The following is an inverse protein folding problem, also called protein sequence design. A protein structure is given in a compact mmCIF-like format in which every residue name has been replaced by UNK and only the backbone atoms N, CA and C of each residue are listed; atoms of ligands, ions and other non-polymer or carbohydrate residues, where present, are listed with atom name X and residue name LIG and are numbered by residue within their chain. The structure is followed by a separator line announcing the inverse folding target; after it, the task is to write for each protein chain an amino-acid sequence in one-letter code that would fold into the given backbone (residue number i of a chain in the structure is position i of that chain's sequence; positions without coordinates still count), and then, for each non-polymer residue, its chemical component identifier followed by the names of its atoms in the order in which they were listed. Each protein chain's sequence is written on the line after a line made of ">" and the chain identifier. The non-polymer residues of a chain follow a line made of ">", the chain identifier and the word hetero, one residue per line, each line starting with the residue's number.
data_IF_879568332134
#
_entry.id   IF_879568332134
#
_cell.length_a   1.000
_cell.length_b   1.000
_cell.length_c   1.000
_cell.angle_alpha   90.00
_cell.angle_beta   90.00
_cell.angle_gamma   90.00
#
_symmetry.space_group_name_H-M   'P 1'
#
loop_
_entity.id
_entity.type
_entity.pdbx_description
1 polymer ?
#
# COMPACT_ATOMS: atom_id res chain seq x y z
N UNK A 1 -5.79 -15.38 -21.99
CA UNK A 1 -5.25 -15.60 -20.34
C UNK A 1 -5.81 -15.31 -19.37
N UNK A 2 -5.67 -16.08 -18.27
CA UNK A 2 -6.31 -15.76 -17.11
C UNK A 2 -6.06 -14.90 -16.14
N UNK A 3 -6.59 -14.19 -15.84
CA UNK A 3 -6.72 -13.34 -14.55
C UNK A 3 -7.81 -13.24 -13.33
N UNK A 4 -7.44 -12.16 -12.27
CA UNK A 4 -8.11 -12.08 -11.20
C UNK A 4 -7.91 -10.71 -10.60
N UNK A 5 -9.47 -9.95 -10.32
CA UNK A 5 -9.41 -8.84 -10.19
C UNK A 5 -9.34 -8.82 -8.33
N UNK A 6 -8.75 -8.19 -8.10
CA UNK A 6 -8.36 -8.09 -6.52
C UNK A 6 -7.90 -6.69 -5.94
N UNK A 7 -8.53 -6.05 -4.76
CA UNK A 7 -8.38 -5.17 -4.14
C UNK A 7 -7.85 -5.34 -2.74
N UNK A 8 -7.35 -4.65 -2.13
CA UNK A 8 -6.72 -4.06 -0.56
C UNK A 8 -7.61 -2.89 -0.63
N UNK A 9 -8.27 -2.33 0.32
CA UNK A 9 -9.07 -1.14 0.84
C UNK A 9 -8.92 -0.54 -0.35
N UNK A 10 -9.41 -1.00 -1.58
CA UNK A 10 -10.06 -0.13 -3.04
C UNK A 10 -8.66 0.04 -3.83
N UNK A 11 -7.55 -0.21 -3.43
CA UNK A 11 -6.51 -0.20 -4.37
C UNK A 11 -6.54 -1.59 -4.89
N UNK A 12 -6.73 -1.21 -6.57
CA UNK A 12 -7.08 -2.44 -7.16
C UNK A 12 -6.09 -2.80 -8.71
N UNK A 13 -5.66 -4.00 -8.51
CA UNK A 13 -4.52 -5.08 -9.53
C UNK A 13 -5.67 -6.09 -10.13
N UNK A 14 -5.07 -5.80 -10.95
CA UNK A 14 -5.06 -7.41 -12.49
C UNK A 14 -3.92 -8.31 -11.70
N UNK A 15 -4.30 -9.66 -11.25
CA UNK A 15 -3.39 -10.25 -11.23
C UNK A 15 -3.37 -11.27 -12.29
N UNK A 16 -2.41 -12.11 -12.20
CA UNK A 16 -1.92 -12.73 -13.55
C UNK A 16 -0.70 -13.22 -13.40
N UNK A 17 -0.86 -14.99 -13.44
CA UNK A 17 0.49 -16.05 -13.81
C UNK A 17 1.18 -15.80 -15.25
N UNK A 18 1.82 -15.29 -15.84
CA UNK A 18 2.92 -15.62 -17.24
C UNK A 18 4.53 -15.40 -16.90
N UNK A 19 4.72 -16.90 -16.62
CA UNK A 19 5.96 -16.90 -16.70
C UNK A 19 7.07 -16.61 -17.69
N UNK A 20 6.43 -16.67 -18.89
CA UNK A 20 7.71 -16.60 -20.08
C UNK A 20 7.14 -14.61 -20.83
N UNK A 21 6.54 -14.18 -19.89
CA UNK A 21 5.70 -12.91 -20.11
C UNK A 21 7.69 -12.08 -20.64
N UNK A 22 7.64 -11.20 -21.60
CA UNK A 22 8.59 -10.46 -21.51
C UNK A 22 8.11 -8.47 -20.80
N UNK A 23 9.52 -8.08 -20.78
CA UNK A 23 8.93 -6.58 -20.22
C UNK A 23 8.22 -5.75 -21.33
N UNK A 24 8.44 -5.75 -21.97
CA UNK A 24 7.75 -5.17 -23.14
C UNK A 24 6.20 -5.26 -22.96
N UNK A 25 6.05 -7.02 -22.87
CA UNK A 25 4.60 -6.98 -23.49
C UNK A 25 3.84 -6.57 -21.94
N UNK A 26 4.69 -6.85 -20.54
CA UNK A 26 4.39 -6.43 -19.49
C UNK A 26 3.64 -5.06 -19.17
N UNK A 27 4.49 -4.12 -19.90
CA UNK A 27 4.60 -2.87 -20.06
C UNK A 27 3.40 -2.38 -20.80
N UNK A 28 3.06 -2.89 -21.91
CA UNK A 28 1.96 -2.79 -22.60
C UNK A 28 0.52 -2.86 -22.20
N UNK A 29 0.58 -4.22 -21.90
CA UNK A 29 -0.31 -4.62 -21.24
C UNK A 29 -1.02 -4.13 -19.64
N UNK A 30 0.20 -3.62 -19.16
CA UNK A 30 0.04 -2.65 -18.00
C UNK A 30 -0.99 -1.32 -18.21
N UNK A 31 -0.59 -0.53 -19.39
CA UNK A 31 -1.34 -0.01 -20.19
C UNK A 31 -3.06 -0.25 -20.72
N UNK A 32 -3.03 -1.63 -20.93
CA UNK A 32 -4.52 -1.61 -21.96
C UNK A 32 -5.34 -2.20 -20.57
N UNK A 33 -4.35 -3.08 -19.64
CA UNK A 33 -5.52 -3.81 -18.61
C UNK A 33 -5.52 -2.77 -17.18
N UNK A 34 -4.82 -1.96 -17.15
CA UNK A 34 -5.78 -1.51 -16.03
C UNK A 34 -6.87 0.22 -16.28
N UNK A 35 -6.59 0.38 -18.39
CA UNK A 35 -7.86 1.09 -18.92
C UNK A 35 -9.08 0.75 -18.09
N UNK A 36 -10.48 1.50 -17.08
CA UNK A 36 -11.36 1.38 -16.77
C UNK A 36 -12.13 1.38 -18.07
N UNK A 37 -12.10 1.69 -18.97
CA UNK A 37 -13.50 2.28 -19.93
C UNK A 37 -13.08 1.38 -21.07
N UNK A 38 -11.32 0.73 -21.45
CA UNK A 38 -11.38 -0.08 -22.92
C UNK A 38 -10.72 -1.43 -22.34
N UNK A 39 -10.15 -1.77 -20.72
CA UNK A 39 -9.47 -2.82 -20.63
C UNK A 39 -10.14 -3.29 -18.98
N UNK A 40 -9.72 -4.05 -18.53
CA UNK A 40 -9.87 -4.68 -17.14
C UNK A 40 -10.50 -3.76 -16.17
N UNK A 41 -9.39 -2.24 -16.28
CA UNK A 41 -9.52 -1.87 -15.54
C UNK A 41 -8.60 -1.91 -13.95
N UNK A 42 -8.11 -0.86 -13.40
CA UNK A 42 -7.54 -0.89 -12.14
C UNK A 42 -6.59 0.23 -12.40
N UNK A 43 -5.95 0.10 -11.14
CA UNK A 43 -4.35 0.76 -10.51
C UNK A 43 -3.30 0.84 -11.47
N UNK A 44 -2.90 -1.37 -12.32
CA UNK A 44 -2.10 -1.52 -12.57
C UNK A 44 -2.22 -3.16 -12.67
N UNK A 45 -1.37 -3.70 -12.92
CA UNK A 45 -1.67 -5.21 -13.02
C UNK A 45 -0.12 -5.84 -12.10
N UNK A 46 -0.01 -7.24 -11.39
CA UNK A 46 0.61 -7.77 -10.98
C UNK A 46 0.80 -9.13 -11.37
N UNK A 47 1.72 -9.18 -11.02
CA UNK A 47 2.53 -10.81 -12.24
C UNK A 47 2.76 -11.32 -11.06
N UNK A 48 2.55 -13.07 -10.85
CA UNK A 48 3.13 -13.67 -9.92
C UNK A 48 3.05 -14.94 -10.10
N UNK A 49 4.30 -15.41 -9.59
CA UNK A 49 5.28 -16.46 -9.80
C UNK A 49 5.33 -17.12 -8.68
N UNK A 50 4.99 -18.74 -9.02
CA UNK A 50 5.33 -19.76 -7.46
C UNK A 50 6.46 -19.47 -7.63
N UNK A 51 7.25 -19.77 -6.89
CA UNK A 51 8.91 -20.14 -6.49
C UNK A 51 9.25 -21.49 -6.02
N UNK A 52 7.99 -22.14 -4.90
CA UNK A 52 8.14 -23.00 -4.25
C UNK A 52 6.88 -23.27 -3.64
N UNK A 53 6.53 -24.15 -2.76
CA UNK A 53 5.62 -24.87 -2.03
C UNK A 53 5.03 -22.83 -0.67
N UNK A 54 6.01 -22.22 -0.54
CA UNK A 54 6.04 -21.17 0.55
C UNK A 54 5.99 -19.95 -0.10
N UNK A 55 6.63 -19.39 -1.28
CA UNK A 55 6.79 -18.28 -1.72
C UNK A 55 6.38 -18.41 -3.24
N UNK A 56 6.16 -16.95 -3.54
CA UNK A 56 5.92 -16.63 -4.51
C UNK A 56 7.09 -15.46 -4.93
N UNK A 57 7.26 -14.76 -6.38
CA UNK A 57 7.40 -13.65 -6.94
C UNK A 57 6.73 -13.03 -7.12
N UNK A 58 6.99 -11.46 -6.95
CA UNK A 58 5.56 -10.52 -7.79
C UNK A 58 6.62 -9.63 -8.24
N UNK A 59 5.76 -9.03 -9.83
CA UNK A 59 6.17 -7.54 -9.94
C UNK A 59 4.92 -7.09 -10.01
N UNK A 60 4.93 -5.78 -10.25
CA UNK A 60 4.32 -4.81 -10.00
C UNK A 60 4.28 -3.90 -11.04
N UNK A 61 3.02 -3.61 -12.29
CA UNK A 61 3.50 -2.28 -13.65
C UNK A 61 2.06 -1.50 -12.61
N UNK A 62 2.76 -0.32 -12.77
CA UNK A 62 1.71 0.84 -12.58
C UNK A 62 0.44 1.04 -14.38
N UNK A 63 -0.39 1.55 -13.93
CA UNK A 63 -1.55 1.72 -15.58
C UNK A 63 -0.60 2.84 -16.33
N UNK A 64 0.62 3.35 -16.19
CA UNK A 64 1.52 3.95 -17.55
C UNK A 64 2.04 3.17 -17.87
N UNK A 65 2.37 1.86 -17.29
CA UNK A 65 3.12 0.21 -17.79
C UNK A 65 4.84 1.18 -17.01
N UNK A 66 5.14 1.54 -15.89
CA UNK A 66 6.00 2.14 -15.13
C UNK A 66 5.92 0.73 -14.47
N UNK A 67 7.10 0.17 -14.11
CA UNK A 67 7.55 -0.73 -13.03
C UNK A 67 7.87 -0.38 -11.49
N UNK A 68 6.70 -0.69 -10.63
CA UNK A 68 6.94 -0.47 -9.17
C UNK A 68 7.65 -1.11 -8.37
N UNK A 69 8.15 -0.54 -7.31
CA UNK A 69 9.01 -1.53 -6.59
C UNK A 69 8.36 -2.47 -5.52
N UNK A 70 7.37 -1.82 -4.71
CA UNK A 70 6.34 -3.11 -4.02
C UNK A 70 5.41 -2.19 -3.79
N UNK A 71 4.04 -2.70 -3.45
CA UNK A 71 3.11 -2.35 -3.32
C UNK A 71 2.25 -3.15 -1.87
N UNK A 72 2.33 -2.75 -0.79
CA UNK A 72 1.94 -3.27 0.53
C UNK A 72 0.49 -4.37 0.35
N UNK A 73 -0.65 -3.17 -0.57
CA UNK A 73 -1.89 -3.71 -0.56
C UNK A 73 -1.57 -4.59 -1.72
N UNK A 74 -0.92 -4.90 -2.58
CA UNK A 74 -1.11 -5.40 -3.66
C UNK A 74 0.11 -6.73 -3.50
N UNK A 75 0.95 -7.06 -2.32
CA UNK A 75 1.61 -7.99 -2.18
C UNK A 75 0.52 -8.96 -1.43
N UNK A 76 -0.22 -8.45 -0.93
CA UNK A 76 -1.37 -8.91 0.46
C UNK A 76 -2.34 -9.60 -0.57
N UNK A 77 -3.05 -9.39 -1.81
CA UNK A 77 -3.89 -9.83 -2.58
C UNK A 77 -3.11 -10.83 -3.51
N UNK A 78 -1.34 -10.92 -3.67
CA UNK A 78 -0.77 -11.75 -4.07
C UNK A 78 -0.78 -13.28 -3.44
N UNK A 79 -0.41 -13.21 -2.05
CA UNK A 79 -0.45 -13.82 -1.59
C UNK A 79 -2.00 -14.99 -1.65
N UNK A 80 -3.29 -14.26 -1.63
CA UNK A 80 -4.15 -14.95 -1.97
C UNK A 80 -4.51 -15.30 -3.00
N UNK A 81 -3.97 -14.46 -4.34
CA UNK A 81 -3.61 -15.36 -5.54
C UNK A 81 -2.86 -16.61 -5.92
N UNK A 82 -1.88 -16.39 -4.98
CA UNK A 82 -0.93 -17.88 -5.03
C UNK A 82 -1.76 -18.92 -4.31
N UNK A 83 -2.62 -18.87 -3.02
CA UNK A 83 -3.17 -19.73 -2.90
C UNK A 83 -4.16 -20.18 -3.66
N UNK A 84 -4.98 -19.78 -4.08
CA UNK A 84 -6.24 -19.86 -4.78
C UNK A 84 -6.15 -20.78 -6.49
N UNK A 85 -4.95 -20.19 -7.17
CA UNK A 85 -4.28 -20.40 -8.15
C UNK A 85 -3.10 -20.49 -9.01
N UNK A 86 -1.83 -20.83 -7.80
CA UNK A 86 -0.87 -21.41 -7.72
C UNK A 86 -0.81 -22.44 -7.02
N UNK A 87 -1.46 -23.05 -6.37
CA UNK A 87 -1.54 -24.35 -5.57
C UNK A 87 -0.67 -24.47 -4.30
N UNK A 88 -0.63 -23.31 -3.73
CA UNK A 88 0.15 -22.83 -2.22
C UNK A 88 -1.11 -23.42 -1.34
N UNK A 89 -0.49 -24.64 -0.86
CA UNK A 89 -1.33 -25.01 0.94
C UNK A 89 -1.53 -24.22 2.13
N UNK A 90 -0.23 -23.37 1.98
CA UNK A 90 0.18 -22.67 3.13
C UNK A 90 -0.59 -21.18 3.50
N UNK A 91 -1.01 -20.95 4.55
CA UNK A 91 -1.41 -19.74 5.02
C UNK A 91 -0.05 -18.67 5.50
N UNK A 92 0.71 -18.41 5.61
CA UNK A 92 1.96 -18.35 5.55
C UNK A 92 2.35 -18.15 4.09
N UNK A 93 2.88 -17.19 3.52
CA UNK A 93 3.17 -16.81 1.97
C UNK A 93 4.45 -15.91 2.07
N UNK A 94 5.66 -16.10 1.87
CA UNK A 94 6.42 -15.67 1.67
C UNK A 94 6.93 -15.00 -0.31
N UNK A 95 5.89 -13.35 -0.23
CA UNK A 95 6.08 -12.78 -1.35
C UNK A 95 7.09 -11.96 -1.56
N UNK A 96 8.22 -12.11 -2.27
CA UNK A 96 9.38 -11.47 -3.21
C UNK A 96 9.14 -10.43 -3.95
N UNK A 97 9.52 -9.79 -3.82
CA UNK A 97 9.19 -8.12 -4.66
C UNK A 97 10.63 -7.57 -4.24
N UNK A 98 10.66 -6.61 -5.95
CA UNK A 98 11.79 -5.64 -5.85
C UNK A 98 12.13 -5.20 -4.74
N UNK A 99 11.45 -4.60 -3.78
CA UNK A 99 11.74 -3.82 -2.38
C UNK A 99 12.58 -4.59 -1.40
N UNK A 100 11.87 -6.14 -1.80
CA UNK A 100 12.31 -7.14 -0.57
C UNK A 100 11.41 -8.38 -0.64
N UNK A 101 11.91 -9.16 0.84
CA UNK A 101 11.17 -10.57 0.80
C UNK A 101 10.01 -10.03 1.77
N UNK A 102 8.92 -10.67 1.86
CA UNK A 102 7.48 -10.05 2.78
C UNK A 102 6.81 -11.42 3.10
N UNK A 103 6.87 -11.72 4.54
CA UNK A 103 6.05 -12.43 5.10
C UNK A 103 4.47 -12.13 5.02
N UNK A 104 3.63 -13.03 4.12
CA UNK A 104 2.42 -12.61 4.43
C UNK A 104 1.90 -13.88 4.96
N UNK A 105 0.53 -13.78 6.27
CA UNK A 105 -0.27 -14.66 6.64
C UNK A 105 -1.53 -14.37 6.32
N UNK A 106 -2.29 -15.19 5.60
CA UNK A 106 -3.72 -14.86 5.22
C UNK A 106 -4.77 -16.00 6.39
N UNK A 107 -5.84 -14.84 6.88
CA UNK A 107 -7.00 -15.61 7.72
C UNK A 107 -8.56 -15.39 7.17
N UNK A 108 -9.11 -16.51 6.90
CA UNK A 108 -10.61 -16.73 6.54
C UNK A 108 -11.35 -16.48 7.58
N UNK A 109 -12.53 -15.63 7.27
CA UNK A 109 -13.52 -15.69 8.77
C UNK A 109 -14.98 -15.31 7.72
N UNK A 110 -15.97 -16.56 7.93
CA UNK A 110 -16.75 -16.51 6.98
C UNK A 110 -17.06 -16.09 5.68
N UNK A 111 -17.46 -14.84 5.30
CA UNK A 111 -17.35 -14.44 3.68
C UNK A 111 -15.98 -13.58 3.83
N UNK A 112 -15.43 -13.43 4.39
CA UNK A 112 -14.04 -12.53 4.20
C UNK A 112 -13.14 -12.71 5.00
N UNK A 113 -12.04 -12.36 4.08
CA UNK A 113 -10.53 -12.93 3.54
C UNK A 113 -9.63 -11.12 4.30
N UNK A 114 -8.85 -12.30 5.05
CA UNK A 114 -7.74 -10.79 5.73
C UNK A 114 -6.50 -11.49 5.27
N UNK A 115 -5.48 -10.45 5.75
CA UNK A 115 -4.19 -10.57 4.85
C UNK A 115 -3.29 -9.44 5.81
N UNK A 116 -2.74 -10.50 6.53
CA UNK A 116 -1.78 -9.58 7.66
C UNK A 116 0.11 -9.53 6.55
N UNK A 117 0.97 -8.42 7.14
CA UNK A 117 2.50 -8.74 6.15
C UNK A 117 2.90 -7.81 7.47
N UNK A 118 4.77 -8.57 7.40
CA UNK A 118 5.08 -7.40 8.43
C UNK A 118 6.24 -6.37 7.58
N UNK A 119 6.03 -5.52 8.25
CA UNK A 119 7.11 -4.34 8.03
C UNK A 119 8.37 -3.92 8.76
N UNK A 120 9.43 -3.36 8.49
CA UNK A 120 10.20 -2.70 9.35
C UNK A 120 9.40 -1.49 9.78
N UNK A 121 9.82 -1.55 11.50
CA UNK A 121 9.75 -0.33 12.03
C UNK A 121 10.08 1.09 11.83
N UNK A 122 8.68 1.87 11.69
CA UNK A 122 9.08 3.42 11.51
C UNK A 122 10.31 4.16 12.41
N UNK A 123 10.30 4.93 11.53
CA UNK A 123 11.33 5.88 12.23
C UNK A 123 11.04 7.60 11.61
N UNK A 124 11.61 8.19 12.36
CA UNK A 124 11.51 9.36 12.54
C UNK A 124 12.44 9.90 11.67
N UNK A 125 12.73 11.07 10.75
CA UNK A 125 13.95 11.05 9.98
C UNK A 125 13.96 12.86 10.16
N UNK A 126 13.11 13.65 10.27
CA UNK A 126 13.37 14.88 10.76
C UNK A 126 12.89 15.76 11.95
N UNK A 127 13.60 16.55 12.87
CA UNK A 127 12.57 17.12 13.63
C UNK A 127 11.80 18.11 13.67
N UNK A 128 11.19 17.98 14.58
CA UNK A 128 9.59 18.41 14.76
C UNK A 128 9.92 20.07 14.72
N UNK A 129 10.60 20.30 15.86
CA UNK A 129 10.87 22.17 15.36
C UNK A 129 11.23 22.56 13.88
N UNK A 130 12.35 21.90 13.54
CA UNK A 130 12.63 22.29 12.11
C UNK A 130 10.85 22.22 11.10
N UNK A 131 10.68 21.12 11.55
CA UNK A 131 8.97 21.04 10.63
C UNK A 131 7.91 22.04 11.37
N UNK A 132 8.04 22.45 12.39
CA UNK A 132 7.03 23.35 12.76
C UNK A 132 7.45 25.25 12.33
N UNK A 133 8.64 25.23 12.07
CA UNK A 133 8.91 26.13 11.04
C UNK A 133 9.08 26.12 9.95
N UNK A 134 9.31 25.25 9.35
CA UNK A 134 8.87 25.12 7.74
C UNK A 134 7.54 25.95 7.16
N UNK A 135 6.26 25.06 7.91
CA UNK A 135 4.80 25.05 8.20
C UNK A 135 4.27 25.86 8.26
N UNK A 136 4.41 26.47 9.55
CA UNK A 136 4.29 27.83 10.04
C UNK A 136 2.90 26.96 10.83
N UNK A 137 3.03 25.77 11.13
CA UNK A 137 1.88 25.27 12.73
C UNK A 137 2.22 25.21 13.55
N UNK A 138 0.83 26.16 14.33
CA UNK A 138 1.17 26.29 15.80
C UNK A 138 1.11 24.83 16.80
N UNK A 139 0.62 23.87 15.55
CA UNK A 139 0.15 22.53 16.40
C UNK A 139 1.39 21.80 17.03
N UNK A 140 1.44 21.14 17.84
CA UNK A 140 2.37 20.48 18.35
C UNK A 140 2.84 19.03 18.04
N UNK A 141 1.98 18.88 17.07
CA UNK A 141 2.04 17.08 16.17
C UNK A 141 1.80 17.30 15.12
N UNK A 142 3.67 17.27 14.40
CA UNK A 142 3.85 17.25 13.18
C UNK A 142 5.18 16.37 13.10
N UNK A 143 5.14 15.36 12.37
CA UNK A 143 6.02 14.07 12.21
C UNK A 143 6.43 13.73 10.69
N UNK A 144 7.99 13.96 10.71
CA UNK A 144 8.45 13.06 9.55
C UNK A 144 8.58 11.69 9.62
N UNK A 145 8.27 10.80 9.05
CA UNK A 145 8.46 9.35 9.48
C UNK A 145 8.72 8.56 7.66
N UNK A 146 9.28 7.66 7.86
CA UNK A 146 9.70 6.92 7.09
C UNK A 146 9.19 5.08 7.38
N UNK A 147 7.93 4.93 6.36
CA UNK A 147 7.88 3.60 6.99
C UNK A 147 8.13 2.74 5.66
N UNK A 148 9.53 2.81 5.42
CA UNK A 148 9.36 2.50 3.74
C UNK A 148 9.08 3.60 2.57
N UNK A 149 8.76 4.38 2.69
CA UNK A 149 8.44 5.71 2.22
C UNK A 149 8.56 6.84 3.02
N UNK A 150 8.25 7.98 2.52
CA UNK A 150 8.99 9.58 3.20
C UNK A 150 7.44 9.81 3.46
N UNK A 151 6.49 9.86 4.85
CA UNK A 151 4.95 10.61 5.09
C UNK A 151 5.30 11.79 6.25
N UNK A 152 4.84 12.84 5.83
CA UNK A 152 4.49 13.35 6.87
C UNK A 152 3.17 13.47 7.75
N UNK A 153 3.01 13.09 8.90
CA UNK A 153 1.88 13.02 9.62
C UNK A 153 1.07 13.82 10.83
N UNK A 154 0.67 14.78 10.29
CA UNK A 154 0.18 15.90 10.97
C UNK A 154 -1.38 15.48 11.80
N UNK A 155 -1.28 15.49 13.27
CA UNK A 155 -2.07 15.30 13.99
C UNK A 155 -2.87 16.28 14.71
N UNK A 156 -4.43 16.31 14.67
CA UNK A 156 -5.76 17.30 15.05
C UNK A 156 -5.34 18.48 14.43
N UNK A 157 -4.62 18.46 13.18
CA UNK A 157 -4.71 19.54 12.08
C UNK A 157 -4.70 19.05 10.76
N UNK A 158 -4.57 20.05 10.14
CA UNK A 158 -4.63 19.71 8.81
C UNK A 158 -4.79 21.11 7.75
N UNK A 159 -3.90 21.11 6.31
CA UNK A 159 -4.00 21.88 5.44
C UNK A 159 -5.22 22.29 4.42
N UNK A 160 -5.07 23.80 4.25
CA UNK A 160 -6.22 23.68 3.38
C UNK A 160 -5.94 22.97 1.94
N UNK A 161 -7.18 22.31 1.15
CA UNK A 161 -6.39 21.05 0.21
C UNK A 161 -5.80 21.87 -0.67
N UNK A 162 -5.85 23.05 -1.00
CA UNK A 162 -4.12 23.19 -2.39
C UNK A 162 -3.29 23.47 -1.81
N UNK A 163 -2.82 23.09 -0.33
CA UNK A 163 -1.67 22.89 -0.09
C UNK A 163 -0.98 21.98 0.25
N UNK A 164 -1.55 20.82 -0.10
CA UNK A 164 -1.22 18.91 -0.14
C UNK A 164 -0.26 18.79 -1.01
N UNK A 165 -0.89 19.31 -2.33
CA UNK A 165 0.28 18.96 -3.91
C UNK A 165 1.05 19.57 -3.50
N UNK A 166 1.22 20.91 -3.03
CA UNK A 166 2.92 21.72 -2.87
C UNK A 166 3.63 21.21 -1.89
N UNK A 167 2.49 21.02 -1.19
CA UNK A 167 3.94 20.15 0.38
C UNK A 167 4.50 18.82 -0.21
N UNK A 168 3.52 18.05 -0.89
CA UNK A 168 4.22 16.70 -1.26
C UNK A 168 4.70 16.78 -2.54
N UNK A 169 4.51 17.53 -3.34
CA UNK A 169 5.98 17.82 -4.18
C UNK A 169 6.84 18.96 -4.38
N UNK A 170 7.37 18.93 -2.72
CA UNK A 170 7.97 20.31 -2.34
C UNK A 170 9.89 19.80 -2.24
N UNK A 171 10.22 19.67 -3.66
CA UNK A 171 11.90 18.93 -3.74
C UNK A 171 12.68 19.89 -2.78
N UNK A 172 12.13 21.05 -2.10
CA UNK A 172 13.12 22.44 -2.05
C UNK A 172 13.00 21.43 -0.23
N UNK A 173 12.27 20.61 0.31
CA UNK A 173 12.32 20.40 1.37
C UNK A 173 12.49 18.44 1.54
N UNK A 174 12.16 18.18 0.79
CA UNK A 174 11.50 16.91 0.52
C UNK A 174 12.17 15.97 -0.83
N UNK A 175 13.23 16.18 -0.95
CA UNK A 175 13.90 15.62 -2.87
C UNK A 175 13.54 15.01 -3.70
N UNK A 176 12.68 13.96 -3.32
CA UNK A 176 12.08 12.86 -3.75
C UNK A 176 9.92 13.12 -3.78
N UNK A 177 9.89 14.02 -2.54
CA UNK A 177 8.34 14.74 -2.59
C UNK A 177 8.44 13.43 -1.23
N UNK A 178 6.71 14.23 -0.82
CA UNK A 178 6.61 12.93 0.40
C UNK A 178 5.04 13.15 0.36
N UNK A 179 4.55 11.82 0.85
CA UNK A 179 3.11 11.69 1.31
C UNK A 179 3.02 12.41 2.36
N UNK A 180 1.94 12.80 2.58
CA UNK A 180 1.30 13.72 3.90
C UNK A 180 -0.44 13.03 4.35
N UNK A 181 -0.21 12.73 5.81
CA UNK A 181 -1.48 12.24 6.25
C UNK A 181 -2.12 13.17 7.30
N UNK A 182 -3.34 13.48 7.20
CA UNK A 182 -4.10 13.99 8.54
C UNK A 182 -4.64 13.34 9.38
N UNK A 183 -4.91 13.30 10.30
CA UNK A 183 -4.88 11.76 11.14
C UNK A 183 -5.87 12.68 12.48
N UNK A 184 -7.15 11.94 12.38
CA UNK A 184 -8.11 12.28 13.58
C UNK A 184 -7.98 11.22 14.69
N UNK A 185 -7.51 11.54 15.53
CA UNK A 185 -7.37 10.27 16.85
C UNK A 185 -8.28 9.93 16.93
N UNK A 186 -8.71 8.79 17.42
CA UNK A 186 -10.35 8.35 18.05
C UNK A 186 -9.98 7.33 19.62
N UNK A 187 -10.70 6.36 19.84
CA UNK A 187 -10.72 5.61 21.26
C UNK A 187 -9.21 4.77 20.30
N UNK A 188 -9.83 3.92 19.76
CA UNK A 188 -9.34 2.80 19.29
C UNK A 188 -8.52 3.02 18.28
N UNK A 189 -8.01 4.35 17.74
CA UNK A 189 -7.02 4.51 16.54
C UNK A 189 -7.00 5.64 15.58
N UNK A 190 -7.54 6.00 14.47
CA UNK A 190 -7.65 6.78 13.95
C UNK A 190 -8.50 7.47 12.77
N UNK A 191 -9.10 8.10 12.29
CA UNK A 191 -9.45 8.35 11.29
C UNK A 191 -8.34 9.49 9.75
N UNK A 192 -8.08 8.52 9.15
CA UNK A 192 -6.63 9.55 8.70
C UNK A 192 -7.38 9.37 6.99
N UNK A 193 -6.35 10.72 6.62
CA UNK A 193 -6.44 11.19 5.04
C UNK A 193 -5.21 10.97 4.26
N UNK A 194 -5.10 10.76 3.47
CA UNK A 194 -3.16 10.44 2.67
C UNK A 194 -3.97 10.97 1.57
N UNK A 195 -2.46 12.25 1.71
CA UNK A 195 -2.23 12.71 0.03
C UNK A 195 -1.31 11.91 -0.51
N UNK A 196 -1.00 11.38 -1.47
CA UNK A 196 -0.16 10.40 -2.12
C UNK A 196 1.12 11.21 -3.01
N UNK A 197 2.10 10.95 -3.01
CA UNK A 197 3.06 11.77 -4.37
C UNK A 197 2.30 11.00 -5.47
N UNK A 198 2.57 11.68 -6.28
CA UNK A 198 2.20 11.56 -7.92
C UNK A 198 0.61 11.28 -8.06
N UNK A 199 0.29 10.78 -7.09
CA UNK A 199 -1.11 10.24 -7.46
C UNK A 199 -2.38 10.43 -6.27
N UNK A 200 -2.03 11.80 -5.57
CA UNK A 200 -3.00 12.71 -4.84
C UNK A 200 -3.95 11.90 -3.82
N UNK A 201 -4.69 12.30 -3.88
CA UNK A 201 -6.09 12.15 -2.41
C UNK A 201 -6.39 10.36 -2.97
N UNK A 202 -5.59 9.04 -2.29
CA UNK A 202 -6.07 7.86 -2.38
C UNK A 202 -6.96 7.26 -1.07
N UNK A 203 -7.41 6.44 -1.94
CA UNK A 203 -8.21 5.65 -0.77
C UNK A 203 -7.75 5.07 0.26
N UNK A 204 -6.61 4.50 0.56
CA UNK A 204 -5.68 4.13 1.58
C UNK A 204 -4.32 3.87 0.98
N UNK A 205 -3.35 4.12 1.97
CA UNK A 205 -2.39 3.82 1.70
C UNK A 205 -1.34 3.19 2.98
N UNK A 206 -1.18 2.06 2.67
CA UNK A 206 -0.26 0.95 3.91
C UNK A 206 0.68 1.43 4.79
N UNK A 207 2.04 1.73 4.00
CA UNK A 207 2.94 2.66 4.82
C UNK A 207 2.03 4.22 5.49
N UNK A 208 1.41 4.92 4.82
CA UNK A 208 0.75 5.48 5.43
C UNK A 208 0.03 5.57 6.45
N UNK A 209 -0.70 4.29 6.67
CA UNK A 209 -1.02 3.57 7.94
C UNK A 209 0.14 3.50 9.06
N UNK A 210 0.75 2.84 8.95
CA UNK A 210 1.89 2.44 9.64
C UNK A 210 2.66 3.70 10.16
N UNK A 211 2.86 4.89 8.96
CA UNK A 211 3.34 6.08 9.77
C UNK A 211 2.42 6.46 10.88
N UNK A 212 1.28 6.79 10.38
CA UNK A 212 0.41 7.19 11.04
C UNK A 212 0.15 6.36 12.70
N UNK A 213 0.10 5.10 13.01
CA UNK A 213 0.18 4.41 13.68
C UNK A 213 1.32 4.61 14.68
N UNK A 214 2.50 4.62 14.21
CA UNK A 214 3.74 4.93 14.37
C UNK A 214 3.58 6.41 15.54
N UNK A 215 3.34 7.26 15.00
CA UNK A 215 3.02 8.71 15.56
C UNK A 215 1.91 8.28 16.74
N UNK A 216 0.83 7.38 16.55
CA UNK A 216 -0.15 7.36 17.62
C UNK A 216 0.51 6.49 18.77
N UNK A 217 1.29 5.61 18.57
CA UNK A 217 2.09 5.16 19.45
C UNK A 217 3.05 6.17 20.15
N UNK A 218 3.74 6.98 19.95
CA UNK A 218 4.72 8.05 20.49
C UNK A 218 4.03 8.83 21.52
N UNK A 219 2.58 9.20 20.94
CA UNK A 219 1.84 10.33 21.90
C UNK A 219 0.88 9.14 22.56
N UNK A 220 0.43 8.13 22.54
CA UNK A 220 -0.22 7.54 23.73
C UNK A 220 0.34 6.23 24.77
N UNK A 221 1.30 5.67 23.57
CA UNK A 221 1.86 4.63 24.20
C UNK A 221 1.34 3.50 24.31
N UNK A 222 -0.23 3.41 23.83
CA UNK A 222 -0.63 2.27 22.80
C UNK A 222 0.48 1.48 21.21
N UNK A 223 -0.02 -0.39 21.07
CA UNK A 223 0.75 -0.56 20.51
C UNK A 223 0.21 -1.04 19.17
N UNK A 224 -1.73 -0.86 19.37
CA UNK A 224 -2.33 -1.66 18.22
C UNK A 224 -3.44 -0.48 17.84
N UNK A 225 -3.24 0.04 16.67
CA UNK A 225 -4.50 0.70 16.00
C UNK A 225 -4.99 0.15 15.09
N UNK A 226 -6.56 1.02 15.07
CA UNK A 226 -7.29 1.05 13.93
C UNK A 226 -7.22 2.19 13.23
N UNK A 227 -6.76 2.17 12.17
CA UNK A 227 -6.35 3.14 11.14
C UNK A 227 -7.50 3.00 9.88
N UNK A 228 -8.35 4.32 10.09
CA UNK A 228 -10.03 4.23 9.05
C UNK A 228 -9.85 5.12 7.94
N UNK A 229 -9.29 5.02 7.12
CA UNK A 229 -9.21 5.48 5.69
C UNK A 229 -10.44 5.46 4.72
N UNK A 230 -10.86 6.35 3.64
CA UNK A 230 -11.72 6.16 3.32
C UNK A 230 -12.31 4.86 2.20
N UNK A 231 -11.25 3.85 1.85
CA UNK A 231 -11.03 2.89 1.48
C UNK A 231 -11.15 1.52 2.59
N UNK A 232 -11.16 1.82 3.70
CA UNK A 232 -11.14 0.80 4.71
C UNK A 232 -10.46 0.92 6.22
N UNK A 233 -10.37 -0.17 6.99
CA UNK A 233 -10.11 -0.08 7.99
C UNK A 233 -8.67 -1.23 8.08
N UNK A 234 -7.27 0.23 8.37
CA UNK A 234 -5.94 -0.96 8.49
C UNK A 234 -5.60 -1.19 10.10
N UNK A 235 -5.77 -2.57 10.64
CA UNK A 235 -5.44 -2.81 11.80
C UNK A 235 -3.44 -3.05 11.34
N UNK A 236 -2.99 -1.89 12.34
CA UNK A 236 -1.33 -1.62 12.61
C UNK A 236 -0.93 -2.39 14.21
N UNK A 237 -0.29 -3.07 14.14
CA UNK A 237 0.62 -3.51 15.12
C UNK A 237 1.64 -3.04 15.72
N UNK A 238 2.74 -2.53 16.58
CA UNK A 238 3.56 -1.61 16.17
C UNK A 238 4.03 -2.76 17.82
N UNK A 239 5.49 -3.65 17.60
CA UNK A 239 5.92 -4.57 18.65
C UNK A 239 7.32 -4.62 18.05
N UNK A 240 8.37 -4.43 19.09
CA UNK A 240 9.61 -4.60 18.67
C UNK A 240 10.25 -3.66 17.88
N UNK A 241 10.61 -4.49 16.55
CA UNK A 241 11.29 -3.60 14.99
C UNK A 241 9.95 -3.80 14.41
N UNK A 242 9.30 -4.27 14.48
CA UNK A 242 7.92 -4.70 13.36
C UNK A 242 6.81 -3.82 13.82
N UNK A 243 6.48 -3.74 12.23
CA UNK A 243 5.36 -3.17 12.80
C UNK A 243 4.52 -4.21 11.25
N UNK A 244 3.30 -4.78 12.37
CA UNK A 244 2.50 -5.68 11.43
C UNK A 244 0.88 -5.05 10.59
N UNK A 245 0.72 -5.06 9.67
CA UNK A 245 -0.37 -4.69 8.61
C UNK A 245 -1.17 -4.98 8.89
N UNK A 246 -2.16 -5.39 8.95
CA UNK A 246 -3.61 -5.77 8.36
C UNK A 246 -4.71 -5.09 8.30
N UNK A 247 -5.68 -6.15 6.70
CA UNK A 247 -6.69 -5.06 6.63
C UNK A 247 -7.70 -6.29 5.71
N UNK A 248 -8.49 -6.20 5.29
CA UNK A 248 -9.64 -6.91 4.24
C UNK A 248 -9.11 -7.04 2.95
N UNK A 249 -8.84 -8.14 2.47
CA UNK A 249 -8.56 -8.27 1.08
C UNK A 249 -10.08 -8.96 0.14
N UNK A 250 -9.72 -8.55 -1.19
CA UNK A 250 -11.56 -8.78 -1.78
C UNK A 250 -11.08 -9.21 -3.11
N UNK A 251 -11.01 -10.85 -3.88
CA UNK A 251 -11.54 -10.75 -5.23
C UNK A 251 -12.92 -10.59 -5.51
N UNK A 252 -12.68 -9.90 -6.70
CA UNK A 252 -13.92 -9.17 -7.07
C UNK A 252 -14.38 -9.84 -8.14
N UNK A 253 -13.91 -10.17 -9.41
CA UNK A 253 -14.50 -11.56 -10.43
C UNK A 253 -13.34 -11.74 -10.95
N UNK A 254 -13.26 -12.63 -11.91
CA UNK A 254 -12.04 -13.46 -12.33
C UNK A 254 -12.09 -13.55 -14.27
N UNK A 255 -11.68 -13.71 -14.80
CA UNK A 255 -12.13 -13.90 -16.42
C UNK A 255 -10.90 -13.93 -17.06
N UNK A 256 -11.12 -14.19 -18.44
CA UNK A 256 -10.32 -14.48 -20.13
C UNK A 256 -9.99 -13.44 -20.38
N UNK A 257 -8.30 -12.95 -21.11
CA UNK A 257 -8.24 -12.02 -21.83
C UNK A 257 -7.68 -12.55 -23.07
N UNK A 258 -7.44 -12.13 -23.97
CA UNK A 258 -6.50 -12.28 -24.90
C UNK A 258 -6.09 -11.00 -25.59
N UNK A 259 -4.90 -11.22 -25.45
CA UNK A 259 -3.62 -9.89 -25.88
C UNK A 259 -2.68 -9.84 -26.57
N UNK A 260 -2.58 -9.34 -27.39
CA UNK A 260 -1.22 -9.71 -28.73
C UNK A 260 -0.99 -8.17 -28.59
N UNK A 261 0.38 -8.00 -28.31
CA UNK A 261 1.25 -6.95 -27.90
C UNK A 261 1.27 -6.16 -29.99
N UNK A 262 0.77 -5.34 -30.34
CA UNK A 262 0.72 -4.42 -31.48
C UNK A 262 1.70 -3.74 -32.19
#
# INVERSE_FOLDING_TARGET
>A
MFFSKMHACGNDYVYFSCPSATDEFLRSFAVFASDRRKGIGGDGIIIVKKSDDYSVSMRIFNSDGSEGLTCGNGMRCAALYAKKYLGISADEIVVKAKAGDYRVRLSFSEDRTFAEADFPKPEEFLGREKLRRLFHLNSEEIFAVNAGNEHLVIVNAGFPPDKYAAISENCGIFPCGINVETVLPDENGAKVRVYERGSGYTLACGSGAIASAYVLQKLSGKSDFAINMPGGILSVSLRNDVATLKSEINEIYTGEINYEVK
#
